data_IF_537856840738
#
_entry.id   IF_537856840738
#
_cell.length_a   1.000
_cell.length_b   1.000
_cell.length_c   1.000
_cell.angle_alpha   90.00
_cell.angle_beta   90.00
_cell.angle_gamma   90.00
#
_symmetry.space_group_name_H-M   'P 1'
#
loop_
_entity.id
_entity.type
_entity.pdbx_description
1 polymer ?
#
# COMPACT_ATOMS: atom_id res chain seq x y z
N UNK A 1 -23.00 -0.96 16.56
CA UNK A 1 -21.95 -2.48 15.74
C UNK A 1 -21.93 -2.50 14.48
N UNK A 2 -20.58 -2.32 14.38
CA UNK A 2 -20.04 -2.40 12.75
C UNK A 2 -20.05 -3.80 12.55
N UNK A 3 -20.58 -4.56 11.45
CA UNK A 3 -20.24 -5.90 11.65
C UNK A 3 -18.36 -5.97 10.58
N UNK A 4 -18.06 -6.76 11.14
CA UNK A 4 -16.95 -7.38 11.00
C UNK A 4 -16.32 -8.41 9.05
N UNK A 5 -16.29 -7.71 8.09
CA UNK A 5 -16.27 -8.03 6.97
C UNK A 5 -14.98 -8.91 7.49
N UNK A 6 -15.10 -10.39 7.37
CA UNK A 6 -14.38 -11.39 7.15
C UNK A 6 -14.29 -12.05 6.19
N UNK A 7 -13.33 -11.09 5.39
CA UNK A 7 -13.02 -11.87 3.90
C UNK A 7 -12.44 -13.16 3.45
N UNK A 8 -13.02 -13.88 2.99
CA UNK A 8 -12.87 -15.62 2.49
C UNK A 8 -11.97 -15.73 1.43
N UNK A 9 -10.76 -15.84 1.69
CA UNK A 9 -10.01 -16.39 0.81
C UNK A 9 -10.26 -18.02 0.39
N UNK A 10 -10.49 -18.54 -0.98
CA UNK A 10 -11.05 -19.81 -1.36
C UNK A 10 -9.44 -19.75 -1.47
N UNK A 11 -9.46 -21.52 -0.97
CA UNK A 11 -8.29 -21.88 -1.23
C UNK A 11 -7.47 -22.47 -2.60
N UNK A 12 -6.35 -22.78 -3.08
CA UNK A 12 -6.00 -23.26 -3.83
C UNK A 12 -3.91 -23.01 -3.73
N UNK A 13 -3.52 -24.46 -3.16
CA UNK A 13 -2.07 -24.86 -2.94
C UNK A 13 -1.36 -24.12 -4.01
N UNK A 14 -0.74 -22.87 -4.85
CA UNK A 14 -0.08 -22.61 -5.23
C UNK A 14 0.58 -21.75 -4.58
N UNK A 15 1.79 -21.19 -4.88
CA UNK A 15 2.50 -20.40 -4.31
C UNK A 15 2.13 -18.78 -4.28
N UNK A 16 1.00 -18.60 -3.37
CA UNK A 16 0.29 -17.16 -3.44
C UNK A 16 1.25 -16.27 -2.61
N UNK A 17 1.27 -15.17 -3.26
CA UNK A 17 2.28 -14.20 -2.25
C UNK A 17 1.48 -13.03 -2.01
N UNK A 18 0.46 -13.48 -0.73
CA UNK A 18 -0.74 -12.15 -0.28
C UNK A 18 0.11 -10.71 0.56
N UNK A 19 -0.63 -9.91 0.26
CA UNK A 19 0.03 -8.45 0.72
C UNK A 19 -0.93 -8.33 1.52
N UNK A 20 -1.00 -7.52 2.78
CA UNK A 20 -1.92 -7.12 3.86
C UNK A 20 -1.57 -6.01 4.03
N UNK A 21 -2.25 -4.82 4.56
CA UNK A 21 -2.50 -3.49 4.85
C UNK A 21 -3.23 -3.39 6.27
N UNK A 22 -2.46 -2.28 6.61
CA UNK A 22 -3.20 -1.76 7.73
C UNK A 22 -5.17 -1.30 7.55
N UNK A 23 -5.61 -1.69 8.30
CA UNK A 23 -7.21 -0.93 8.81
C UNK A 23 -7.41 0.14 8.92
N UNK A 24 -8.60 0.74 8.34
CA UNK A 24 -8.86 2.26 7.91
C UNK A 24 -8.71 3.24 9.03
N UNK A 25 -7.75 3.93 9.15
CA UNK A 25 -6.76 4.77 9.91
C UNK A 25 -7.85 6.12 10.04
N UNK A 26 -7.98 6.68 10.57
CA UNK A 26 -8.60 8.72 10.85
C UNK A 26 -8.11 9.33 11.34
N UNK A 27 -7.36 10.28 10.97
CA UNK A 27 -6.59 11.22 11.20
C UNK A 27 -7.15 12.59 10.75
N UNK A 28 -6.80 13.67 11.61
CA UNK A 28 -6.74 15.27 11.52
C UNK A 28 -5.71 15.86 10.31
N UNK A 29 -6.88 16.95 10.03
CA UNK A 29 -5.67 17.62 9.09
C UNK A 29 -4.24 18.05 10.18
N UNK A 30 -3.43 18.34 9.40
CA UNK A 30 -2.06 18.38 9.66
C UNK A 30 -0.82 17.70 10.23
N UNK A 31 -1.54 16.57 11.12
CA UNK A 31 -1.01 15.05 11.43
C UNK A 31 -0.46 14.37 10.70
N UNK A 32 0.47 13.65 10.93
CA UNK A 32 1.00 12.88 10.17
C UNK A 32 1.11 11.82 10.72
N UNK A 33 0.48 10.57 9.36
CA UNK A 33 -0.03 9.29 9.29
C UNK A 33 1.29 8.17 8.98
N UNK A 34 1.08 6.74 9.08
CA UNK A 34 2.33 5.81 8.42
C UNK A 34 0.79 5.18 7.75
N UNK A 35 0.90 4.23 6.97
CA UNK A 35 -0.15 2.96 6.19
C UNK A 35 0.99 1.87 5.96
N UNK A 36 0.97 0.82 6.44
CA UNK A 36 2.12 -0.49 6.88
C UNK A 36 1.07 -1.17 5.65
N UNK A 37 1.87 -1.84 5.27
CA UNK A 37 2.14 -2.58 4.19
C UNK A 37 2.78 -4.45 4.20
N UNK A 38 2.48 -5.11 4.68
CA UNK A 38 2.91 -6.34 5.04
C UNK A 38 2.79 -7.25 3.70
N UNK A 39 4.12 -8.09 3.23
CA UNK A 39 3.85 -9.20 2.18
C UNK A 39 4.10 -10.80 3.04
N UNK A 40 3.40 -11.29 2.58
CA UNK A 40 3.33 -12.84 3.37
C UNK A 40 4.77 -13.73 3.01
N UNK A 41 5.19 -12.92 1.73
CA UNK A 41 6.73 -13.99 1.75
C UNK A 41 7.59 -12.77 1.47
N UNK A 42 9.38 -12.67 1.26
CA UNK A 42 9.97 -11.63 0.86
C UNK A 42 9.82 -11.65 -0.96
N UNK A 43 9.56 -10.12 -0.70
CA UNK A 43 9.91 -9.87 -2.49
C UNK A 43 10.94 -10.29 -2.86
N UNK A 44 11.37 -10.96 -3.38
CA UNK A 44 12.12 -11.02 -4.63
C UNK A 44 12.25 -9.99 -5.39
N UNK A 45 13.31 -9.09 -4.94
CA UNK A 45 13.64 -8.09 -6.01
C UNK A 45 14.82 -7.51 -6.40
N UNK A 46 15.07 -7.78 -7.19
CA UNK A 46 16.61 -6.57 -7.56
C UNK A 46 15.99 -5.18 -8.14
N UNK A 47 14.97 -4.92 -8.75
CA UNK A 47 13.99 -3.54 -8.50
C UNK A 47 12.87 -4.08 -9.25
N UNK A 48 11.67 -3.50 -8.83
CA UNK A 48 10.84 -2.54 -8.19
C UNK A 48 10.47 -3.71 -6.81
N UNK A 49 10.56 -3.04 -5.76
CA UNK A 49 9.87 -4.05 -4.77
C UNK A 49 8.80 -3.76 -4.12
N UNK A 50 8.40 -2.50 -4.38
CA UNK A 50 6.66 -2.01 -4.12
C UNK A 50 6.56 -0.87 -4.53
N UNK A 51 5.12 -0.45 -5.16
CA UNK A 51 4.66 0.57 -5.42
C UNK A 51 3.29 1.51 -4.70
N UNK A 52 3.18 2.60 -4.25
CA UNK A 52 2.39 3.03 -3.39
C UNK A 52 1.08 3.76 -4.52
N UNK A 53 -0.42 3.52 -4.67
CA UNK A 53 -1.09 4.10 -5.26
C UNK A 53 -2.08 4.47 -4.19
N UNK A 54 -2.79 5.86 -4.73
CA UNK A 54 -4.00 7.02 -3.75
C UNK A 54 -5.12 6.82 -4.94
N UNK A 55 -6.37 6.40 -4.50
CA UNK A 55 -7.66 6.21 -5.24
C UNK A 55 -8.80 6.76 -4.06
N UNK A 56 -8.77 7.70 -5.28
CA UNK A 56 -10.64 8.57 -4.66
C UNK A 56 -11.29 7.92 -5.02
N UNK A 57 -12.58 7.99 -4.23
CA UNK A 57 -14.02 7.44 -4.56
C UNK A 57 -14.37 7.85 -5.93
N UNK A 58 -14.47 7.09 -7.13
CA UNK A 58 -14.84 7.36 -7.84
C UNK A 58 -13.51 7.73 -9.26
N UNK A 59 -12.14 8.09 -8.90
CA UNK A 59 -11.02 8.48 -9.58
C UNK A 59 -10.40 6.86 -9.66
N UNK A 60 -9.71 6.58 -10.97
CA UNK A 60 -8.64 6.16 -11.32
C UNK A 60 -7.05 6.30 -10.21
N UNK A 61 -6.71 4.69 -9.86
CA UNK A 61 -5.57 4.91 -9.02
C UNK A 61 -4.47 5.81 -9.33
N UNK A 62 -4.03 6.72 -8.71
CA UNK A 62 -2.94 7.44 -8.83
C UNK A 62 -1.83 6.98 -8.47
N UNK A 63 -0.63 7.11 -9.06
CA UNK A 63 0.92 6.47 -8.52
C UNK A 63 1.44 7.43 -7.57
N UNK A 64 1.94 6.95 -6.47
CA UNK A 64 2.51 7.96 -5.78
C UNK A 64 4.01 7.94 -5.54
N UNK A 65 5.12 6.52 -5.03
CA UNK A 65 6.23 5.73 -5.11
C UNK A 65 5.77 4.76 -5.87
N UNK A 66 7.22 4.57 -6.32
CA UNK A 66 7.72 3.34 -7.08
C UNK A 66 9.10 3.13 -6.42
N UNK A 67 9.59 1.72 -6.79
CA UNK A 67 10.82 1.76 -6.16
C UNK A 67 11.09 2.11 -4.19
N UNK A 68 9.88 1.26 -3.85
CA UNK A 68 9.38 1.41 -2.24
C UNK A 68 9.77 2.59 -2.10
N UNK A 69 10.86 3.66 -2.38
CA UNK A 69 10.68 5.07 -1.80
C UNK A 69 10.96 6.46 -2.86
N UNK A 70 11.17 6.01 -4.18
CA UNK A 70 10.91 6.87 -4.88
C UNK A 70 9.82 7.57 -5.35
N UNK A 71 9.70 8.78 -5.13
CA UNK A 71 8.58 9.78 -5.44
C UNK A 71 8.34 9.67 -6.94
N UNK A 72 7.11 9.65 -7.74
CA UNK A 72 6.49 10.57 -9.01
C UNK A 72 7.00 12.24 -9.09
N UNK A 73 6.84 12.98 -9.84
CA UNK A 73 6.87 14.10 -10.24
C UNK A 73 5.51 14.34 -10.37
N UNK A 74 5.74 16.02 -9.45
CA UNK A 74 4.45 16.39 -9.34
C UNK A 74 3.38 15.65 -7.99
N UNK A 75 4.40 14.65 -7.43
CA UNK A 75 3.75 14.22 -6.02
C UNK A 75 4.62 14.86 -5.23
N UNK A 76 3.22 15.66 -4.16
CA UNK A 76 3.97 16.34 -3.11
C UNK A 76 5.15 15.98 -1.90
N UNK A 77 6.07 16.40 -1.02
CA UNK A 77 7.05 15.99 -1.03
C UNK A 77 6.67 15.77 0.69
N UNK A 78 5.30 15.67 1.09
CA UNK A 78 4.47 15.09 2.03
C UNK A 78 4.59 13.43 2.25
N UNK A 79 4.50 13.43 1.07
CA UNK A 79 4.94 11.26 0.91
C UNK A 79 6.12 11.48 1.25
N UNK A 80 6.00 9.93 1.80
CA UNK A 80 7.22 8.98 1.75
C UNK A 80 7.24 7.54 2.10
N UNK A 81 7.72 6.98 0.96
CA UNK A 81 7.67 5.50 0.73
C UNK A 81 9.00 4.74 2.05
N UNK A 82 9.01 3.98 2.41
CA UNK A 82 10.11 3.23 2.84
C UNK A 82 9.69 1.57 2.75
N UNK A 83 10.81 0.71 3.29
CA UNK A 83 10.69 -0.70 3.53
C UNK A 83 12.06 -1.10 4.38
N UNK A 84 11.30 -2.73 5.14
CA UNK A 84 12.22 -2.73 5.74
C UNK A 84 13.77 -3.71 5.40
N UNK A 85 13.89 -3.87 5.76
CA UNK A 85 15.53 -4.92 5.15
C UNK A 85 14.92 -6.13 5.23
N UNK A 86 14.19 -6.71 5.96
CA UNK A 86 13.94 -7.98 5.89
C UNK A 86 12.68 -8.57 4.46
N UNK A 87 12.28 -7.38 3.55
CA UNK A 87 12.03 -6.96 2.33
C UNK A 87 10.38 -7.24 2.56
N UNK A 88 9.42 -7.78 3.71
CA UNK A 88 7.94 -7.70 4.07
C UNK A 88 7.79 -6.71 4.73
N UNK A 89 8.19 -6.21 4.81
CA UNK A 89 7.10 -4.69 5.77
C UNK A 89 7.44 -3.79 5.19
N UNK A 90 6.85 -2.74 4.32
CA UNK A 90 6.83 -1.36 3.64
C UNK A 90 6.20 -0.27 4.15
N UNK A 91 6.57 0.86 4.45
CA UNK A 91 5.36 1.96 4.72
C UNK A 91 5.32 3.12 3.90
N UNK A 92 4.25 3.59 3.49
CA UNK A 92 3.76 5.14 3.54
C UNK A 92 3.88 5.73 4.48
N UNK A 93 4.57 7.16 4.58
CA UNK A 93 4.36 7.87 5.10
C UNK A 93 3.67 8.96 4.43
N UNK A 94 2.82 10.17 5.60
CA UNK A 94 1.66 11.09 4.72
C UNK A 94 2.36 12.20 5.78
N UNK A 95 3.07 13.55 6.21
CA UNK A 95 3.57 14.00 6.68
C UNK A 95 2.54 15.48 6.47
N UNK A 96 2.15 16.10 7.25
CA UNK A 96 1.06 17.47 7.15
C UNK A 96 -0.44 17.05 6.46
N UNK A 97 -1.34 16.04 6.94
CA UNK A 97 -2.43 15.79 5.61
C UNK A 97 -3.31 16.41 5.90
N UNK A 98 -3.87 16.69 4.24
CA UNK A 98 -4.65 17.72 3.77
C UNK A 98 -5.88 16.64 3.65
N UNK A 99 -7.08 17.61 3.45
CA UNK A 99 -8.28 17.36 2.93
C UNK A 99 -8.88 16.44 1.83
N UNK A 100 -7.57 16.49 0.53
CA UNK A 100 -7.57 15.92 -0.82
C UNK A 100 -6.90 14.45 0.11
N UNK A 101 -6.05 14.35 0.58
CA UNK A 101 -5.43 13.01 1.25
C UNK A 101 -6.48 11.96 1.32
N UNK A 102 -7.41 12.27 1.97
CA UNK A 102 -8.70 11.66 2.05
C UNK A 102 -8.93 10.09 0.53
N UNK A 103 -8.86 8.83 1.15
CA UNK A 103 -8.61 7.93 0.16
C UNK A 103 -8.29 6.54 0.68
N UNK A 104 -8.45 5.73 -0.23
CA UNK A 104 -8.11 4.39 -0.47
C UNK A 104 -6.75 4.03 -1.07
N UNK A 105 -5.52 3.44 -0.20
CA UNK A 105 -4.26 3.78 -0.12
C UNK A 105 -3.69 1.85 -1.34
N UNK A 106 -3.28 2.03 -1.76
CA UNK A 106 -3.35 0.93 -2.06
C UNK A 106 -1.18 0.22 -2.60
N UNK A 107 -0.86 -0.78 -2.18
CA UNK A 107 0.91 -1.58 -1.92
C UNK A 107 0.73 -2.36 -3.12
N UNK A 108 1.54 -2.30 -4.08
CA UNK A 108 1.69 -3.39 -4.89
C UNK A 108 2.69 -3.47 -4.83
N UNK A 109 2.98 -4.94 -4.67
CA UNK A 109 4.39 -5.47 -4.94
C UNK A 109 4.65 -6.58 -6.36
N UNK A 110 5.57 -6.89 -6.66
CA UNK A 110 5.84 -7.12 -8.40
C UNK A 110 6.39 -8.61 -7.59
N UNK A 111 5.88 -10.01 -8.05
CA UNK A 111 6.60 -10.92 -7.99
C UNK A 111 6.87 -12.07 -9.22
N UNK A 112 7.67 -12.23 -9.37
CA UNK A 112 8.42 -13.31 -10.20
C UNK A 112 8.13 -14.73 -9.84
N UNK A 113 6.60 -15.05 -9.98
CA UNK A 113 6.48 -16.75 -9.38
C UNK A 113 6.39 -18.08 -10.70
N UNK A 114 7.32 -18.95 -10.32
CA UNK A 114 7.46 -20.00 -11.60
C UNK A 114 7.76 -19.48 -13.10
N UNK A 115 8.45 -17.78 -12.73
CA UNK A 115 8.87 -17.00 -14.33
C UNK A 115 7.48 -16.72 -14.74
N UNK A 116 6.27 -16.30 -14.34
CA UNK A 116 5.10 -15.48 -13.99
C UNK A 116 5.15 -14.25 -13.75
N UNK A 117 4.46 -12.87 -13.82
CA UNK A 117 4.59 -11.93 -13.26
C UNK A 117 3.40 -11.54 -12.74
N UNK A 118 3.34 -11.75 -11.51
CA UNK A 118 2.05 -12.03 -10.45
C UNK A 118 1.74 -10.18 -9.78
N UNK A 119 0.55 -9.79 -9.18
CA UNK A 119 0.47 -8.01 -9.05
C UNK A 119 -0.51 -8.71 -8.09
N UNK A 120 -0.02 -8.21 -6.64
CA UNK A 120 -0.93 -8.23 -5.68
C UNK A 120 -1.08 -7.62 -4.89
N UNK A 121 -2.51 -6.92 -4.58
CA UNK A 121 -2.78 -5.21 -3.99
C UNK A 121 -3.93 -5.77 -3.13
N UNK A 122 -3.16 -5.57 -1.78
CA UNK A 122 -4.59 -4.90 -0.75
C UNK A 122 -5.09 -3.45 -0.74
N UNK A 123 -6.09 -2.96 -0.87
CA UNK A 123 -6.37 -2.17 -0.23
C UNK A 123 -6.62 -1.46 1.18
N UNK A 124 -5.58 -0.25 1.74
CA UNK A 124 -6.15 0.32 3.13
C UNK A 124 -6.69 1.33 2.97
N UNK A 125 -7.37 1.67 3.85
CA UNK A 125 -8.37 3.03 3.59
C UNK A 125 -8.05 4.07 4.40
N UNK A 126 -7.79 5.27 4.24
CA UNK A 126 -7.56 6.60 5.03
C UNK A 126 -8.85 7.49 5.55
N UNK A 127 -9.34 7.53 6.29
CA UNK A 127 -10.56 9.06 6.38
C UNK A 127 -10.10 9.79 7.48
N UNK A 128 -10.24 10.83 6.95
CA UNK A 128 -10.03 12.62 7.62
C UNK A 128 -11.87 12.70 8.65
N UNK A 129 -11.00 13.09 9.93
CA UNK A 129 -11.70 13.74 11.02
C UNK A 129 -11.67 14.57 11.54
#
# INVERSE_FOLDING_TARGET
>A
AFPLVSSLSSGSDGQNVVVTQSAAKSVQLGQTVTIDCKASRQVACNTPCLSWYHQKSGEVPKALIYRTSSRFSGISSRFSGSGARNKLDFTLTISGVQAEDAGVYYCQSYHDINSQDVKNNPGGSLLLA
#
